data_IF_478610598290
#
_entry.id   IF_478610598290
#
_cell.length_a   1.000
_cell.length_b   1.000
_cell.length_c   1.000
_cell.angle_alpha   90.00
_cell.angle_beta   90.00
_cell.angle_gamma   90.00
#
_symmetry.space_group_name_H-M   'P 1'
#
loop_
_entity.id
_entity.type
_entity.pdbx_description
1 polymer ?
#
# COMPACT_ATOMS: atom_id res chain seq x y z
N UNK A 1 6.34 4.30 -22.07
CA UNK A 1 5.93 5.52 -21.16
C UNK A 1 4.51 5.84 -21.74
N UNK A 2 3.54 6.01 -21.20
CA UNK A 2 2.05 6.69 -21.08
C UNK A 2 2.55 7.88 -21.06
N UNK A 3 1.53 8.82 -21.49
CA UNK A 3 1.98 10.30 -21.08
C UNK A 3 0.56 10.67 -21.29
N UNK A 4 0.20 12.09 -20.77
CA UNK A 4 -0.83 13.17 -20.66
C UNK A 4 -0.32 14.21 -19.75
N UNK A 5 -0.60 15.28 -20.32
CA UNK A 5 -0.71 16.54 -20.28
C UNK A 5 -2.37 16.64 -19.63
N UNK A 6 -2.71 17.38 -18.54
CA UNK A 6 -4.09 17.69 -18.12
C UNK A 6 -4.05 18.21 -16.66
N UNK A 7 -5.66 18.35 -15.98
CA UNK A 7 -5.92 18.79 -14.91
C UNK A 7 -5.46 17.28 -13.95
N UNK A 8 -4.61 17.30 -13.02
CA UNK A 8 -4.56 15.93 -12.31
C UNK A 8 -4.59 16.62 -10.11
N UNK A 9 -4.85 15.63 -9.52
CA UNK A 9 -4.84 15.61 -8.01
C UNK A 9 -3.06 15.63 -8.00
N UNK A 10 -2.27 16.54 -8.13
CA UNK A 10 -0.99 16.01 -8.11
C UNK A 10 -0.01 17.50 -6.82
N UNK A 11 0.50 16.90 -6.42
CA UNK A 11 0.94 18.05 -5.59
C UNK A 11 2.37 17.77 -4.60
N UNK A 12 3.31 18.49 -4.34
CA UNK A 12 4.11 18.21 -3.46
C UNK A 12 4.37 18.07 -1.87
N UNK A 13 4.39 16.82 -1.40
CA UNK A 13 4.59 16.53 -0.02
C UNK A 13 5.69 16.36 0.75
N UNK A 14 6.21 17.78 1.41
CA UNK A 14 7.12 18.52 1.84
C UNK A 14 7.72 16.97 3.07
N UNK A 15 6.48 16.45 4.00
CA UNK A 15 6.64 15.28 5.11
C UNK A 15 7.25 14.27 4.49
N UNK A 16 7.12 14.00 3.11
CA UNK A 16 7.46 12.27 2.60
C UNK A 16 8.39 13.20 2.05
N UNK A 17 8.56 14.11 1.47
CA UNK A 17 9.77 14.40 0.84
C UNK A 17 9.61 13.81 -1.04
N UNK A 18 8.03 13.88 -1.41
CA UNK A 18 7.72 12.80 -2.25
C UNK A 18 6.60 14.07 -3.00
N UNK A 19 6.63 14.01 -4.47
CA UNK A 19 5.26 14.28 -5.18
C UNK A 19 4.23 13.10 -4.92
N UNK A 20 2.66 13.64 -4.57
CA UNK A 20 1.96 13.05 -4.57
C UNK A 20 1.29 12.96 -5.33
N UNK A 21 0.24 11.38 -6.34
CA UNK A 21 -0.42 11.81 -7.62
C UNK A 21 -1.55 10.80 -7.57
N UNK A 22 -2.70 11.57 -7.51
CA UNK A 22 -3.71 10.69 -6.94
C UNK A 22 -4.72 10.33 -8.53
N UNK A 23 -5.08 9.59 -8.63
CA UNK A 23 -5.78 9.21 -10.00
C UNK A 23 -7.11 8.28 -9.66
N UNK A 24 -8.12 8.56 -10.19
CA UNK A 24 -9.73 8.18 -9.85
C UNK A 24 -9.91 7.17 -11.32
N UNK A 25 -10.38 6.28 -10.55
CA UNK A 25 -10.99 5.13 -11.65
C UNK A 25 -12.36 5.34 -12.03
N UNK A 26 -13.09 4.59 -13.23
CA UNK A 26 -14.12 4.87 -12.99
C UNK A 26 -14.77 3.30 -12.13
N UNK A 27 -15.64 4.19 -11.54
CA UNK A 27 -16.17 3.18 -10.20
C UNK A 27 -15.96 4.11 -8.79
N UNK A 28 -15.84 3.15 -8.06
CA UNK A 28 -15.27 4.05 -6.36
C UNK A 28 -13.79 3.87 -5.99
N UNK A 29 -13.02 3.64 -6.77
CA UNK A 29 -11.25 3.33 -6.54
C UNK A 29 -10.33 4.84 -7.11
N UNK A 30 -9.51 5.16 -6.19
CA UNK A 30 -8.75 5.75 -6.21
C UNK A 30 -7.23 5.24 -6.16
N UNK A 31 -6.48 5.55 -6.68
CA UNK A 31 -5.20 4.88 -6.89
C UNK A 31 -4.29 6.32 -6.29
N UNK A 32 -3.32 6.08 -5.43
CA UNK A 32 -2.00 7.26 -4.92
C UNK A 32 -0.70 6.69 -5.34
N UNK A 33 0.11 7.98 -6.16
CA UNK A 33 1.21 7.37 -6.50
C UNK A 33 2.37 8.12 -6.02
N UNK A 34 3.44 7.75 -5.15
CA UNK A 34 4.47 8.38 -4.48
C UNK A 34 5.15 8.26 -5.27
N UNK A 35 6.07 9.52 -5.80
CA UNK A 35 7.41 9.35 -6.26
C UNK A 35 8.19 10.20 -5.14
N UNK A 36 8.75 10.20 -4.56
CA UNK A 36 10.05 10.23 -3.83
C UNK A 36 11.35 10.80 -4.52
N UNK A 37 11.84 11.95 -3.65
CA UNK A 37 12.99 12.75 -3.98
C UNK A 37 14.11 11.56 -4.03
N UNK A 38 15.30 11.72 -4.91
CA UNK A 38 16.16 10.76 -5.47
C UNK A 38 16.94 10.67 -3.03
N UNK A 39 16.85 9.70 -3.09
CA UNK A 39 17.37 8.73 -1.49
C UNK A 39 16.18 8.82 -0.29
N UNK A 40 15.12 9.18 -0.62
CA UNK A 40 14.10 9.72 0.22
C UNK A 40 12.86 8.11 0.45
N UNK A 41 13.21 7.31 -0.53
CA UNK A 41 12.32 6.11 -0.19
C UNK A 41 12.50 5.31 1.09
N UNK A 42 13.53 5.42 1.80
CA UNK A 42 13.27 4.67 3.18
C UNK A 42 12.09 6.07 4.11
N UNK A 43 12.47 7.13 3.95
CA UNK A 43 11.78 8.13 4.69
C UNK A 43 10.58 7.85 4.43
N UNK A 44 10.00 7.89 3.00
CA UNK A 44 8.58 7.67 2.68
C UNK A 44 8.08 6.82 3.20
N UNK A 45 8.63 5.19 3.27
CA UNK A 45 8.44 4.25 3.63
C UNK A 45 7.81 4.08 5.30
N UNK A 46 8.99 4.84 6.04
CA UNK A 46 8.62 5.05 7.19
C UNK A 46 7.69 5.61 8.02
N UNK A 47 7.75 6.94 7.12
CA UNK A 47 6.96 8.02 7.47
C UNK A 47 5.39 8.20 7.45
N UNK A 48 5.01 7.35 6.33
CA UNK A 48 3.54 6.48 5.43
C UNK A 48 2.99 6.42 6.55
N UNK A 49 1.94 7.01 6.93
CA UNK A 49 0.81 6.51 7.88
C UNK A 49 -0.58 6.81 7.29
N UNK A 50 -1.83 5.91 8.30
CA UNK A 50 -2.92 5.88 7.61
C UNK A 50 -3.53 7.28 8.03
N UNK A 51 -3.52 7.78 8.51
CA UNK A 51 -3.51 9.70 8.39
C UNK A 51 -3.15 10.38 7.56
N UNK A 52 -2.13 10.15 6.87
CA UNK A 52 -1.75 10.71 5.56
C UNK A 52 -2.44 10.46 4.66
N UNK A 53 -2.56 9.25 4.46
CA UNK A 53 -3.47 9.02 3.27
C UNK A 53 -4.69 9.41 3.28
N UNK A 54 -5.34 9.19 4.03
CA UNK A 54 -6.75 9.89 4.30
C UNK A 54 -6.75 11.72 4.33
N UNK A 55 -5.30 12.07 4.61
CA UNK A 55 -5.75 13.87 4.25
C UNK A 55 -5.59 14.18 2.72
N UNK A 56 -5.04 12.69 2.03
CA UNK A 56 -4.48 13.25 0.29
C UNK A 56 -6.13 12.59 0.10
N UNK A 57 -6.89 11.66 0.53
CA UNK A 57 -8.01 11.37 -0.19
C UNK A 57 -8.82 12.09 -0.22
N UNK A 58 -9.09 13.22 1.28
CA UNK A 58 -10.04 14.48 1.06
C UNK A 58 -9.31 15.49 0.26
N UNK A 59 -8.10 15.87 -0.19
CA UNK A 59 -7.82 17.25 -1.14
C UNK A 59 -8.71 16.62 -2.60
N UNK A 60 -8.90 17.66 -2.58
CA UNK A 60 -9.92 17.85 -4.15
C UNK A 60 -9.52 19.12 -5.04
N UNK A 61 -8.07 19.60 -4.57
CA UNK A 61 -6.84 20.37 -5.46
C UNK A 61 -6.52 19.60 -6.59
N UNK A 62 -7.12 20.54 -7.96
CA UNK A 62 -6.43 20.17 -8.75
C UNK A 62 -5.44 21.19 -9.44
N UNK A 63 -4.34 20.50 -10.37
CA UNK A 63 -2.95 21.26 -10.77
C UNK A 63 -3.01 20.59 -12.34
N UNK A 64 -2.57 21.68 -13.37
CA UNK A 64 -2.25 21.26 -14.50
C UNK A 64 -0.27 20.47 -14.45
N UNK A 65 -0.25 19.76 -14.62
CA UNK A 65 0.44 18.83 -14.72
C UNK A 65 0.77 17.78 -16.09
N UNK A 66 2.54 17.78 -16.29
CA UNK A 66 2.53 16.89 -17.35
C UNK A 66 3.02 15.64 -16.92
N UNK A 67 2.11 14.27 -17.13
CA UNK A 67 2.42 13.24 -16.18
C UNK A 67 3.26 11.97 -17.34
N UNK A 68 4.36 11.94 -17.07
CA UNK A 68 4.45 10.00 -17.33
C UNK A 68 4.33 9.41 -16.61
N UNK A 69 4.27 8.31 -17.21
CA UNK A 69 3.85 7.00 -16.14
C UNK A 69 4.32 5.56 -16.70
N UNK A 70 5.00 4.78 -16.60
CA UNK A 70 4.97 3.51 -16.75
C UNK A 70 4.04 2.63 -16.91
N UNK A 71 3.62 1.62 -18.18
CA UNK A 71 3.33 1.01 -18.40
C UNK A 71 3.39 -0.47 -18.02
N UNK A 72 3.36 -0.81 -16.94
CA UNK A 72 3.55 -2.04 -16.12
C UNK A 72 2.52 -3.05 -15.94
N UNK A 73 3.06 -4.50 -15.77
CA UNK A 73 2.24 -5.60 -15.01
C UNK A 73 3.39 -6.28 -13.57
N UNK A 74 2.51 -6.28 -12.86
CA UNK A 74 3.19 -6.79 -11.21
C UNK A 74 2.89 -7.66 -11.06
N UNK A 75 3.50 -8.95 -10.22
CA UNK A 75 2.78 -9.91 -9.76
C UNK A 75 3.91 -10.19 -8.51
N UNK A 76 3.27 -10.66 -7.23
CA UNK A 76 4.17 -11.08 -6.11
C UNK A 76 3.77 -12.13 -5.22
N UNK A 77 4.51 -12.89 -4.97
CA UNK A 77 4.06 -14.59 -4.36
C UNK A 77 4.81 -14.17 -3.03
N UNK A 78 4.05 -14.44 -1.83
CA UNK A 78 4.73 -14.35 -0.58
C UNK A 78 4.46 -15.61 0.52
N UNK A 79 5.16 -15.81 1.18
CA UNK A 79 5.27 -17.00 2.54
C UNK A 79 4.03 -15.56 3.13
N UNK A 80 2.93 -16.25 3.84
CA UNK A 80 2.15 -15.42 4.59
C UNK A 80 2.22 -15.86 6.11
N UNK A 81 3.03 -17.15 6.43
CA UNK A 81 3.50 -17.28 7.28
C UNK A 81 4.83 -16.96 8.29
N UNK A 82 5.69 -16.60 7.10
CA UNK A 82 6.83 -15.95 7.22
C UNK A 82 6.81 -14.13 8.05
N UNK A 83 6.01 -13.49 6.97
CA UNK A 83 5.61 -12.09 6.91
C UNK A 83 5.14 -12.34 8.09
N UNK A 84 3.97 -12.55 8.57
CA UNK A 84 2.91 -12.66 9.59
C UNK A 84 3.64 -12.62 10.91
N UNK A 85 4.74 -13.67 10.91
CA UNK A 85 5.46 -14.17 12.08
C UNK A 85 6.35 -13.30 12.77
N UNK A 86 6.89 -12.19 11.49
CA UNK A 86 7.85 -11.50 11.84
C UNK A 86 6.77 -10.45 12.35
N UNK A 87 5.07 -10.21 11.87
CA UNK A 87 4.60 -9.22 12.82
C UNK A 87 3.94 -9.39 14.25
N UNK A 88 4.49 -10.76 14.80
CA UNK A 88 4.05 -11.28 16.18
C UNK A 88 3.18 -12.63 15.81
N UNK A 89 2.65 -12.36 15.02
CA UNK A 89 1.51 -13.36 14.50
C UNK A 89 1.99 -14.93 14.53
N UNK A 90 2.20 -15.75 15.58
CA UNK A 90 3.28 -16.91 15.56
C UNK A 90 1.66 -18.15 16.00
N UNK A 91 1.50 -17.94 16.97
CA UNK A 91 0.51 -18.78 17.68
C UNK A 91 -0.43 -20.13 16.64
N UNK A 92 -0.78 -19.56 15.50
CA UNK A 92 -2.13 -19.96 14.59
C UNK A 92 -1.20 -20.91 14.11
N UNK A 93 0.55 -20.67 13.86
CA UNK A 93 1.25 -21.57 12.96
C UNK A 93 1.68 -22.91 13.33
N UNK A 94 1.74 -22.44 14.77
CA UNK A 94 2.49 -23.52 15.90
C UNK A 94 1.68 -24.54 16.59
N UNK A 95 2.04 -25.98 16.97
CA UNK A 95 1.04 -26.85 17.89
C UNK A 95 0.65 -26.49 18.72
N UNK A 96 0.36 -25.35 18.99
CA UNK A 96 -0.22 -24.81 20.44
C UNK A 96 -1.70 -23.55 19.24
N UNK A 97 -1.42 -23.97 18.63
CA UNK A 97 -3.04 -23.13 17.98
C UNK A 97 -3.95 -23.30 18.52
N UNK A 98 -5.26 -22.72 18.87
CA UNK A 98 -6.46 -22.72 19.49
C UNK A 98 -7.82 -22.70 17.70
N UNK A 99 -7.32 -23.87 17.74
CA UNK A 99 -8.33 -23.92 16.62
C UNK A 99 -9.80 -24.54 16.72
N UNK A 100 -10.19 -24.87 17.94
CA UNK A 100 -11.49 -25.45 18.10
C UNK A 100 -12.74 -24.69 17.60
N UNK A 101 -12.77 -23.40 17.47
CA UNK A 101 -14.08 -23.11 16.82
C UNK A 101 -14.10 -23.49 15.11
N UNK A 102 -12.53 -24.16 14.32
CA UNK A 102 -13.00 -24.75 13.07
C UNK A 102 -13.71 -26.31 13.54
N UNK A 103 -13.19 -26.52 14.45
CA UNK A 103 -13.30 -28.06 14.56
C UNK A 103 -12.42 -28.32 16.32
N UNK A 104 -13.44 -29.39 16.84
CA UNK A 104 -13.24 -29.86 18.26
C UNK A 104 -12.71 -31.56 18.30
N UNK A 105 -12.72 -31.85 17.12
CA UNK A 105 -12.18 -33.31 17.04
C UNK A 105 -10.88 -33.17 17.33
N UNK A 106 -9.89 -32.33 16.47
CA UNK A 106 -8.76 -32.82 16.55
C UNK A 106 -7.94 -31.42 16.86
N UNK A 107 -7.36 -31.28 16.82
CA UNK A 107 -5.84 -30.19 17.16
C UNK A 107 -5.57 -29.96 15.44
N UNK A 108 -5.85 -28.51 15.65
CA UNK A 108 -5.63 -27.89 13.86
C UNK A 108 -4.49 -26.94 14.24
N UNK A 109 -3.70 -26.02 13.15
CA UNK A 109 -2.72 -25.41 13.22
C UNK A 109 -2.81 -25.09 11.41
N UNK A 110 -2.25 -23.71 11.35
CA UNK A 110 -2.24 -23.44 9.85
C UNK A 110 -0.62 -23.38 9.28
N UNK A 111 -0.64 -24.31 8.49
CA UNK A 111 0.74 -25.07 7.75
C UNK A 111 1.03 -24.15 7.02
N UNK A 112 0.88 -23.67 5.64
CA UNK A 112 0.89 -23.02 4.65
C UNK A 112 0.44 -21.43 4.45
#
# INVERSE_FOLDING_TARGET
>A
MMHRMGMFRVHYCNKLSSWVLLMDYQGNATAIFFLPDQGKMPHLEATLTRSIIRQFLRKTDISSADISFPKLSISGTYDLKSVLSALGITTVFSNGADLSKVTEDVPLKVSK
#
